data_IF_658332716535
#
_entry.id   IF_658332716535
#
_cell.length_a   1.000
_cell.length_b   1.000
_cell.length_c   1.000
_cell.angle_alpha   90.00
_cell.angle_beta   90.00
_cell.angle_gamma   90.00
#
_symmetry.space_group_name_H-M   'P 1'
#
loop_
_entity.id
_entity.type
_entity.pdbx_description
1 polymer ?
#
# COMPACT_ATOMS: atom_id res chain seq x y z
N UNK A 1 0.10 41.20 39.81
CA UNK A 1 -0.58 41.61 38.83
C UNK A 1 -0.60 40.43 37.66
N UNK A 2 -1.13 39.34 36.72
CA UNK A 2 -1.08 38.54 35.95
C UNK A 2 -0.49 38.55 35.05
N UNK A 3 -0.10 37.30 33.71
CA UNK A 3 -0.01 37.33 32.81
C UNK A 3 0.95 37.05 32.43
N UNK A 4 1.74 36.18 32.69
CA UNK A 4 2.75 35.13 32.19
C UNK A 4 2.50 33.66 31.58
N UNK A 5 1.08 33.91 30.97
CA UNK A 5 0.38 32.57 30.59
C UNK A 5 0.01 33.12 28.92
N UNK A 6 0.70 33.79 28.41
CA UNK A 6 0.41 33.60 26.48
C UNK A 6 1.58 33.36 26.00
N UNK A 7 2.58 32.35 26.34
CA UNK A 7 3.78 32.57 25.59
C UNK A 7 3.77 31.05 24.98
N UNK A 8 2.65 30.13 26.16
CA UNK A 8 2.92 28.32 25.70
C UNK A 8 1.88 28.20 24.82
N UNK A 9 0.67 29.17 24.07
CA UNK A 9 -0.27 28.69 22.77
C UNK A 9 -0.27 28.90 21.66
N UNK A 10 1.17 29.07 21.20
CA UNK A 10 2.14 28.77 20.19
C UNK A 10 2.36 27.90 19.57
N UNK A 11 2.72 27.11 20.05
CA UNK A 11 3.86 25.47 19.68
C UNK A 11 2.89 24.51 19.35
N UNK A 12 1.52 24.79 18.87
CA UNK A 12 0.40 23.37 18.71
C UNK A 12 0.14 23.50 17.28
N UNK A 13 0.77 24.57 16.66
CA UNK A 13 0.32 24.32 15.10
C UNK A 13 0.87 23.75 13.64
N UNK A 14 2.29 23.13 14.27
CA UNK A 14 3.07 22.20 13.35
C UNK A 14 2.05 21.05 13.50
N UNK A 15 0.81 20.89 12.12
CA UNK A 15 0.26 20.25 11.69
C UNK A 15 1.23 19.12 11.10
N UNK A 16 1.98 18.15 11.18
CA UNK A 16 3.01 16.96 10.31
C UNK A 16 2.06 17.16 8.89
N UNK A 17 2.30 17.69 7.56
CA UNK A 17 2.04 17.57 6.55
C UNK A 17 3.00 16.53 6.14
N UNK A 18 2.32 15.43 6.17
CA UNK A 18 2.29 14.29 5.53
C UNK A 18 3.08 14.43 4.47
N UNK A 19 3.76 14.80 3.79
CA UNK A 19 4.54 14.57 2.67
C UNK A 19 4.00 13.71 1.66
N UNK A 20 3.40 14.28 0.58
CA UNK A 20 2.70 13.60 -0.19
C UNK A 20 3.20 12.53 -0.89
N UNK A 21 3.20 10.80 0.02
CA UNK A 21 3.73 9.79 -0.52
C UNK A 21 3.28 9.56 -1.73
N UNK A 22 4.09 9.46 -2.58
CA UNK A 22 3.55 8.96 -3.73
C UNK A 22 2.72 7.47 -3.19
N UNK A 23 1.25 7.70 -3.79
CA UNK A 23 0.42 6.58 -3.00
C UNK A 23 0.88 5.24 -3.27
N UNK A 24 0.88 4.74 -2.20
CA UNK A 24 1.15 3.33 -1.98
C UNK A 24 -0.03 2.42 -2.64
N UNK A 25 0.41 1.14 -3.41
CA UNK A 25 -0.15 0.25 -4.00
C UNK A 25 -1.09 -0.64 -2.77
N UNK A 26 -1.72 -0.50 -2.37
CA UNK A 26 -2.57 -0.69 -1.30
C UNK A 26 -4.37 -0.75 -1.50
N UNK A 27 -4.83 -2.00 -0.69
CA UNK A 27 -6.72 -1.88 -0.91
C UNK A 27 -6.83 -0.29 -1.00
N UNK A 28 -8.55 -0.10 -1.51
CA UNK A 28 -8.56 1.06 -1.82
C UNK A 28 -9.65 1.49 -0.59
N UNK A 29 -9.46 0.71 0.46
CA UNK A 29 -10.73 0.70 1.60
C UNK A 29 -10.00 0.79 2.69
N UNK A 30 -8.26 0.59 2.83
CA UNK A 30 -7.88 0.76 3.54
C UNK A 30 -7.89 1.89 4.89
N UNK A 31 -8.30 1.56 5.76
CA UNK A 31 -8.64 2.64 7.02
C UNK A 31 -7.45 2.72 8.17
N UNK A 32 -6.26 1.94 8.29
CA UNK A 32 -5.06 2.14 9.06
C UNK A 32 -3.89 1.43 8.13
N UNK A 33 -2.84 2.43 8.75
CA UNK A 33 -1.15 2.12 8.48
C UNK A 33 -0.95 0.88 7.68
N UNK A 34 -0.53 0.43 6.47
CA UNK A 34 -0.03 -0.41 5.94
C UNK A 34 1.14 -1.39 7.24
N UNK A 35 0.80 -2.44 7.65
CA UNK A 35 2.07 -2.68 8.77
C UNK A 35 3.45 -3.25 7.87
N UNK A 36 3.18 -3.68 6.40
CA UNK A 36 4.23 -4.62 5.70
C UNK A 36 4.30 -3.68 4.53
N UNK A 37 4.93 -2.56 4.34
CA UNK A 37 5.55 -1.37 3.49
C UNK A 37 6.71 -2.07 2.70
N UNK A 38 6.66 -2.61 1.13
CA UNK A 38 7.61 -2.88 0.52
C UNK A 38 7.88 -2.07 -1.14
N UNK A 39 8.96 -1.17 -0.55
CA UNK A 39 9.81 -0.54 -1.68
C UNK A 39 11.06 -0.66 -2.73
N UNK A 40 10.14 -0.51 -3.98
CA UNK A 40 10.61 -1.34 -4.99
C UNK A 40 11.07 -0.35 -6.16
N UNK A 41 11.86 -0.28 -6.61
CA UNK A 41 12.32 0.53 -8.40
C UNK A 41 11.38 -0.51 -9.53
N UNK A 42 10.25 0.12 -9.85
CA UNK A 42 9.72 -0.36 -10.78
C UNK A 42 8.95 0.61 -11.77
N UNK A 43 8.65 -0.01 -13.17
CA UNK A 43 8.00 1.15 -14.37
C UNK A 43 6.30 0.26 -14.24
N UNK A 44 5.52 1.24 -13.59
CA UNK A 44 4.21 0.44 -14.13
C UNK A 44 3.66 0.99 -15.18
N UNK A 45 2.40 0.22 -15.95
CA UNK A 45 1.92 0.65 -17.34
C UNK A 45 1.91 2.06 -17.18
N UNK A 46 2.22 2.74 -18.08
CA UNK A 46 1.76 4.46 -18.41
C UNK A 46 2.53 5.22 -17.52
N UNK A 47 4.01 4.56 -17.16
CA UNK A 47 4.73 5.39 -16.92
C UNK A 47 6.12 5.57 -17.57
N UNK A 48 6.62 6.65 -18.18
CA UNK A 48 7.70 6.85 -18.67
C UNK A 48 9.06 6.45 -18.42
N UNK A 49 9.58 6.38 -16.69
CA UNK A 49 10.16 5.84 -16.87
C UNK A 49 10.36 5.19 -15.29
N UNK A 50 11.13 4.06 -14.65
CA UNK A 50 11.09 3.26 -13.86
C UNK A 50 11.16 4.30 -12.72
N UNK A 51 10.34 4.54 -11.34
CA UNK A 51 10.36 5.08 -10.39
C UNK A 51 10.38 4.33 -8.78
N UNK A 52 10.99 4.70 -7.92
CA UNK A 52 10.64 3.91 -6.56
C UNK A 52 8.98 3.92 -6.29
N UNK A 53 8.25 2.78 -6.15
CA UNK A 53 6.77 2.64 -5.52
C UNK A 53 7.01 2.51 -4.60
N UNK A 54 5.86 2.02 -3.27
CA UNK A 54 5.40 1.11 -2.05
C UNK A 54 4.14 0.55 -2.18
N UNK A 55 4.00 -0.84 -2.17
CA UNK A 55 3.64 -1.55 -2.04
C UNK A 55 3.33 -2.35 -0.71
N UNK A 56 1.70 -2.10 -0.88
CA UNK A 56 2.07 -3.46 1.03
C UNK A 56 1.29 -4.74 1.05
N UNK A 57 2.32 -5.40 1.05
CA UNK A 57 2.49 -6.49 0.67
C UNK A 57 1.28 -7.55 1.51
N UNK A 58 0.58 -6.94 2.89
CA UNK A 58 -0.63 -7.65 3.55
C UNK A 58 -1.63 -8.02 2.69
N UNK A 59 -1.57 -6.32 1.80
CA UNK A 59 -3.15 -6.72 1.06
C UNK A 59 -2.97 -7.80 -0.35
N UNK A 60 -2.01 -8.11 -0.59
CA UNK A 60 -1.92 -9.37 -1.52
C UNK A 60 -1.90 -10.76 -0.75
N UNK A 61 -1.48 -10.82 0.31
CA UNK A 61 -0.80 -12.09 1.03
C UNK A 61 -2.07 -13.54 0.69
N UNK A 62 -3.09 -13.56 0.05
CA UNK A 62 -3.56 -14.18 -0.31
C UNK A 62 -3.13 -15.01 -1.00
N UNK A 63 -2.75 -14.11 -1.90
CA UNK A 63 -2.33 -14.48 -3.56
C UNK A 63 -1.17 -15.20 -3.74
N UNK A 64 0.04 -14.63 -2.58
CA UNK A 64 1.05 -15.53 -2.56
C UNK A 64 1.49 -16.38 -1.51
N UNK A 65 0.51 -17.53 -1.51
CA UNK A 65 0.62 -18.40 -0.66
C UNK A 65 0.21 -19.48 -1.60
N UNK A 66 0.53 -20.85 -1.50
CA UNK A 66 -0.11 -21.78 -2.17
C UNK A 66 -1.25 -22.62 -1.78
N UNK A 67 -2.57 -22.89 -2.21
CA UNK A 67 -3.92 -23.28 -1.86
C UNK A 67 -3.69 -24.58 -1.26
N UNK A 68 -3.90 -24.89 0.25
CA UNK A 68 -3.97 -26.25 0.61
C UNK A 68 -4.75 -27.19 0.49
N UNK A 69 -6.34 -26.53 -0.27
CA UNK A 69 -7.18 -27.04 -0.84
C UNK A 69 -8.09 -26.20 -2.08
N UNK A 70 -9.16 -27.36 -2.73
CA UNK A 70 -10.02 -26.96 -3.67
C UNK A 70 -10.69 -25.37 -3.11
N UNK A 71 -10.88 -25.66 -1.95
CA UNK A 71 -12.15 -24.49 -1.32
C UNK A 71 -10.85 -23.32 -1.21
N UNK A 72 -9.90 -23.22 -0.47
CA UNK A 72 -9.08 -22.41 -1.00
C UNK A 72 -8.51 -21.37 -2.06
N UNK A 73 -8.55 -22.49 -3.54
CA UNK A 73 -8.06 -22.13 -4.81
C UNK A 73 -8.99 -21.53 -5.02
N UNK A 74 -10.45 -21.83 -4.54
CA UNK A 74 -11.41 -21.20 -5.23
C UNK A 74 -11.81 -19.87 -5.06
N UNK A 75 -11.63 -19.59 -3.49
CA UNK A 75 -11.18 -18.42 -2.56
C UNK A 75 -10.42 -17.36 -3.22
N UNK A 76 -8.75 -18.03 -3.39
CA UNK A 76 -8.12 -17.07 -4.12
C UNK A 76 -8.42 -16.86 -5.67
N UNK A 77 -8.85 -17.20 -6.41
CA UNK A 77 -9.22 -17.18 -7.65
C UNK A 77 -10.11 -15.87 -7.75
N UNK A 78 -11.31 -15.87 -7.01
CA UNK A 78 -12.21 -14.99 -6.50
C UNK A 78 -11.33 -13.71 -6.03
N UNK A 79 -10.63 -13.31 -5.68
CA UNK A 79 -9.71 -12.63 -4.45
C UNK A 79 -9.07 -11.97 -5.58
N UNK A 80 -8.41 -12.62 -6.56
CA UNK A 80 -7.68 -12.86 -7.78
C UNK A 80 -8.87 -11.68 -8.78
N UNK A 81 -9.56 -12.13 -9.19
CA UNK A 81 -10.51 -11.05 -9.76
C UNK A 81 -11.09 -10.26 -9.45
N UNK A 82 -11.36 -10.17 -7.93
CA UNK A 82 -11.60 -8.54 -7.35
C UNK A 82 -10.43 -7.92 -7.14
N UNK A 83 -8.91 -8.32 -7.24
CA UNK A 83 -7.90 -7.02 -7.37
C UNK A 83 -7.66 -7.01 -9.00
N UNK A 84 -7.84 -7.72 -9.56
CA UNK A 84 -7.99 -7.35 -10.89
C UNK A 84 -8.73 -6.32 -11.34
N UNK A 85 -9.79 -6.18 -10.93
CA UNK A 85 -10.60 -5.17 -11.43
C UNK A 85 -10.39 -3.82 -10.48
N UNK A 86 -9.31 -4.07 -9.59
CA UNK A 86 -9.00 -2.34 -8.61
C UNK A 86 -7.62 -1.82 -9.43
N UNK A 87 -6.95 -3.13 -9.99
CA UNK A 87 -5.69 -2.47 -10.23
C UNK A 87 -5.19 -3.15 -11.56
N UNK A 88 -6.16 -3.52 -12.81
CA UNK A 88 -5.88 -3.85 -14.50
C UNK A 88 -4.72 -4.43 -14.40
N UNK A 89 -4.09 -4.06 -15.55
CA UNK A 89 -2.62 -4.64 -15.80
C UNK A 89 -1.58 -4.54 -15.24
N UNK A 90 -2.28 -3.80 -14.20
CA UNK A 90 -0.91 -3.35 -12.67
C UNK A 90 -0.59 -5.03 -11.87
N UNK A 91 -2.05 -5.24 -12.01
CA UNK A 91 -1.77 -6.34 -10.60
C UNK A 91 -0.76 -7.44 -10.53
N UNK A 92 -0.64 -8.28 -12.40
CA UNK A 92 0.69 -9.55 -12.47
C UNK A 92 1.95 -8.67 -12.04
N UNK A 93 2.26 -7.11 -12.51
CA UNK A 93 3.69 -6.91 -12.26
C UNK A 93 3.64 -6.97 -10.55
N UNK A 94 2.71 -6.16 -10.03
CA UNK A 94 2.48 -6.26 -8.57
C UNK A 94 3.10 -7.73 -8.10
N UNK A 95 2.10 -8.67 -8.19
CA UNK A 95 2.50 -10.38 -7.88
C UNK A 95 4.06 -10.52 -8.18
N UNK A 96 4.63 -9.96 -9.13
CA UNK A 96 5.91 -10.54 -9.84
C UNK A 96 6.99 -9.81 -8.52
N UNK A 97 6.58 -8.92 -8.43
CA UNK A 97 7.27 -8.64 -7.45
C UNK A 97 7.43 -9.00 -6.45
N UNK A 98 6.12 -9.01 -5.73
CA UNK A 98 5.99 -9.76 -4.49
C UNK A 98 6.67 -11.02 -4.09
N UNK A 99 6.65 -12.03 -4.92
CA UNK A 99 6.77 -13.10 -5.05
C UNK A 99 8.64 -13.22 -5.54
N UNK A 100 9.57 -12.46 -5.59
CA UNK A 100 10.70 -12.40 -5.48
C UNK A 100 11.14 -12.15 -4.48
N UNK A 101 10.24 -11.71 -3.40
CA UNK A 101 10.75 -11.41 -1.98
C UNK A 101 10.33 -12.32 -1.35
N UNK A 102 9.72 -13.41 -1.54
CA UNK A 102 9.37 -14.57 -0.36
C UNK A 102 10.38 -15.95 -1.21
#
# INVERSE_FOLDING_TARGET
MPRLNALLLMLGLLAPTAAATEACIQQPKRQQACPNLLYRVAQLPGMAAPKVICICVTDFALLLQQPANETEQIRQNMTKRQLEAQHGETLQLILDILNRQL
#
